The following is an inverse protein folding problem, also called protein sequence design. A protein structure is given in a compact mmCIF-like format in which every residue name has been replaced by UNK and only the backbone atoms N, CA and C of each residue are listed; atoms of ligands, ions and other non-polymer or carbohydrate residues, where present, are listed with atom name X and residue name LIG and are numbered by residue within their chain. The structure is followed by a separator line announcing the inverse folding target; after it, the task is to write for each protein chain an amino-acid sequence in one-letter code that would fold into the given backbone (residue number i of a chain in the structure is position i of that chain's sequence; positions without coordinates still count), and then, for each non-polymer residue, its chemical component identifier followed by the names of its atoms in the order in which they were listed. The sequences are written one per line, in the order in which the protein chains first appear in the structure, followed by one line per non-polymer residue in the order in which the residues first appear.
data_IF_750459408857
#
_entry.id   IF_750459408857
#
_cell.length_a   1.000
_cell.length_b   1.000
_cell.length_c   1.000
_cell.angle_alpha   90.00
_cell.angle_beta   90.00
_cell.angle_gamma   90.00
#
_symmetry.space_group_name_H-M   'P 1'
#
loop_
_entity.id
_entity.type
_entity.pdbx_description
1 polymer ?
#
# COMPACT_ATOMS: atom_id res chain seq x y z
N UNK A 1 -9.30 -13.65 -5.24
CA UNK A 1 -8.54 -13.01 -6.15
C UNK A 1 -7.61 -11.92 -5.60
N UNK A 2 -6.61 -11.81 -6.56
CA UNK A 2 -5.04 -11.16 -6.80
C UNK A 2 -5.06 -9.30 -6.24
N UNK A 3 -4.31 -8.83 -5.44
CA UNK A 3 -4.71 -7.70 -5.21
C UNK A 3 -4.84 -6.52 -6.08
N UNK A 4 -3.42 -6.83 -7.08
CA UNK A 4 -3.82 -5.83 -8.47
C UNK A 4 -4.81 -5.54 -9.15
N UNK A 5 -5.06 -7.37 -9.35
CA UNK A 5 -6.27 -6.63 -10.13
C UNK A 5 -7.76 -6.05 -9.69
N UNK A 6 -7.45 -6.58 -8.21
CA UNK A 6 -8.84 -5.65 -7.78
C UNK A 6 -8.91 -4.18 -7.65
N UNK A 7 -7.17 -3.80 -7.52
CA UNK A 7 -6.97 -2.62 -7.30
C UNK A 7 -7.79 -1.99 -9.23
N UNK A 8 -7.02 -2.42 -10.01
CA UNK A 8 -7.70 -2.50 -11.12
C UNK A 8 -9.21 -2.16 -11.45
N UNK A 9 -9.53 -3.01 -11.07
CA UNK A 9 -11.20 -2.98 -10.72
C UNK A 9 -11.65 -1.84 -10.20
N UNK A 10 -11.39 -1.59 -8.75
CA UNK A 10 -11.50 -0.12 -8.27
C UNK A 10 -11.23 1.24 -9.09
N UNK A 11 -9.81 1.27 -9.77
CA UNK A 11 -9.54 2.23 -10.33
C UNK A 11 -10.71 2.14 -11.59
N UNK A 12 -10.82 1.06 -12.33
CA UNK A 12 -11.85 1.52 -13.37
C UNK A 12 -13.41 1.80 -12.88
N UNK A 13 -13.76 1.25 -11.93
CA UNK A 13 -15.27 1.65 -11.40
C UNK A 13 -15.06 3.02 -11.03
N UNK A 14 -14.34 3.66 -10.21
CA UNK A 14 -13.93 4.93 -10.11
C UNK A 14 -14.17 5.69 -11.40
N UNK A 15 -13.26 5.53 -11.88
CA UNK A 15 -13.43 6.53 -13.79
C UNK A 15 -14.69 6.21 -13.93
N UNK A 16 -14.99 5.64 -14.23
CA UNK A 16 -16.45 5.11 -15.28
C UNK A 16 -17.50 5.43 -14.01
N UNK A 17 -17.52 5.74 -12.73
CA UNK A 17 -18.86 6.33 -12.07
C UNK A 17 -19.59 7.43 -12.31
N UNK A 18 -20.27 7.38 -12.51
CA UNK A 18 -21.71 8.47 -13.12
C UNK A 18 -21.90 9.13 -12.43
N UNK A 19 -22.43 9.36 -11.07
CA UNK A 19 -23.11 9.46 -9.79
C UNK A 19 -22.31 9.98 -8.61
N UNK A 20 -22.78 10.07 -7.71
CA UNK A 20 -21.82 10.25 -6.08
C UNK A 20 -22.35 9.42 -5.47
N UNK A 21 -23.07 9.19 -5.76
CA UNK A 21 -23.46 7.92 -4.95
C UNK A 21 -22.59 6.29 -5.22
N UNK A 22 -22.64 6.21 -6.41
CA UNK A 22 -21.50 5.24 -7.33
C UNK A 22 -20.11 5.54 -6.54
N UNK A 23 -19.78 6.85 -6.92
CA UNK A 23 -18.29 7.52 -6.63
C UNK A 23 -18.13 6.96 -5.12
N UNK A 24 -19.03 7.02 -3.85
CA UNK A 24 -18.81 7.08 -3.05
C UNK A 24 -18.87 5.65 -2.63
N UNK A 25 -19.84 4.69 -3.03
CA UNK A 25 -19.70 3.17 -2.66
C UNK A 25 -18.38 2.73 -3.44
N UNK A 26 -17.55 3.19 -4.45
CA UNK A 26 -16.63 2.72 -5.46
C UNK A 26 -15.03 3.64 -4.20
N UNK A 27 -15.24 4.67 -3.97
CA UNK A 27 -14.55 4.88 -2.91
C UNK A 27 -14.39 4.19 -1.26
N UNK A 28 -15.43 3.94 -0.81
CA UNK A 28 -15.90 2.77 0.57
C UNK A 28 -14.98 1.52 0.01
N UNK A 29 -15.05 1.34 -1.50
CA UNK A 29 -14.21 -0.21 -1.36
C UNK A 29 -13.01 -0.64 -1.64
N UNK A 30 -12.85 0.78 -2.08
CA UNK A 30 -11.31 1.46 -2.16
C UNK A 30 -10.57 1.85 -0.88
N UNK A 31 -11.43 1.72 -0.03
CA UNK A 31 -10.42 2.13 1.24
C UNK A 31 -10.94 0.78 2.11
N UNK A 32 -11.98 0.01 1.97
CA UNK A 32 -11.90 -1.38 2.64
C UNK A 32 -10.86 -2.67 1.93
N UNK A 33 -10.46 -2.04 0.62
CA UNK A 33 -9.06 -3.25 -0.28
C UNK A 33 -7.77 -2.34 0.64
N UNK A 34 -7.70 -0.83 0.98
CA UNK A 34 -6.50 -0.48 1.34
C UNK A 34 -6.29 -1.53 2.61
N UNK A 35 -7.24 -1.04 3.44
CA UNK A 35 -7.62 -1.95 4.43
C UNK A 35 -7.59 -3.43 4.98
N UNK A 36 -7.57 -3.79 3.73
CA UNK A 36 -7.20 -5.76 3.63
C UNK A 36 -5.46 -5.74 3.24
N UNK A 37 -5.40 -5.17 2.50
CA UNK A 37 -3.94 -4.91 2.20
C UNK A 37 -3.06 -4.71 3.12
N UNK A 38 -3.20 -3.67 3.92
CA UNK A 38 -2.50 -3.37 5.00
C UNK A 38 -2.64 -4.68 6.39
N UNK A 39 -3.68 -5.09 6.37
CA UNK A 39 -3.66 -6.21 7.74
C UNK A 39 -2.73 -7.32 6.91
N UNK A 40 -3.04 -7.45 5.63
CA UNK A 40 -2.65 -9.00 5.14
C UNK A 40 -0.60 -8.58 5.01
N UNK A 41 -0.54 -7.38 4.85
CA UNK A 41 0.83 -7.01 4.83
C UNK A 41 1.85 -6.79 6.43
N UNK A 42 1.05 -6.04 7.43
CA UNK A 42 1.25 -6.48 8.81
C UNK A 42 1.36 -7.69 8.88
N UNK A 43 0.42 -9.17 8.71
CA UNK A 43 0.77 -10.35 9.30
C UNK A 43 2.03 -11.13 8.47
N UNK A 44 2.24 -11.10 7.09
CA UNK A 44 2.57 -12.07 6.23
C UNK A 44 3.97 -10.87 5.59
N UNK A 45 3.51 -9.66 5.15
CA UNK A 45 4.90 -8.75 4.81
C UNK A 45 5.95 -8.79 5.35
N UNK A 46 7.15 -8.51 4.81
CA UNK A 46 8.28 -7.69 5.31
C UNK A 46 8.02 -7.29 7.14
N UNK A 47 9.23 -7.32 7.74
CA UNK A 47 8.95 -7.05 9.18
C UNK A 47 9.21 -5.40 8.94
N UNK A 48 10.06 -5.04 8.70
CA UNK A 48 10.14 -3.55 8.48
C UNK A 48 8.80 -2.96 7.98
N UNK A 49 7.43 -3.28 7.31
CA UNK A 49 7.36 -3.09 6.87
C UNK A 49 5.64 -2.87 8.00
N UNK A 50 5.80 -3.43 8.80
CA UNK A 50 4.45 -4.22 9.85
C UNK A 50 4.00 -2.59 10.45
N UNK A 51 4.79 -1.89 11.06
CA UNK A 51 3.96 -0.69 11.61
C UNK A 51 3.64 0.54 10.73
N UNK A 52 4.01 0.54 9.34
CA UNK A 52 3.29 1.28 8.73
C UNK A 52 1.64 0.44 8.18
N UNK A 53 2.47 -0.53 7.93
CA UNK A 53 0.87 -1.93 7.04
C UNK A 53 -0.32 -1.34 8.32
N UNK A 54 -0.02 -1.58 9.74
CA UNK A 54 -0.88 -1.41 10.80
C UNK A 54 -1.60 0.13 11.11
N UNK A 55 -0.26 1.04 10.64
CA UNK A 55 -0.99 2.16 10.18
C UNK A 55 -2.20 2.51 9.20
N UNK A 56 -1.54 1.89 7.93
CA UNK A 56 -2.66 1.47 6.77
C UNK A 56 -3.88 1.38 7.10
N UNK A 57 -3.82 0.32 7.84
CA UNK A 57 -4.96 -0.93 8.19
C UNK A 57 -6.03 0.18 9.22
N UNK A 58 -5.50 0.81 9.94
CA UNK A 58 -6.08 1.85 10.57
C UNK A 58 -7.14 3.00 10.20
N UNK A 59 -5.97 3.98 9.41
CA UNK A 59 -5.91 4.74 8.20
C UNK A 59 -7.39 4.37 7.20
N UNK A 60 -7.49 3.10 6.22
CA UNK A 60 -8.06 2.65 5.33
C UNK A 60 -9.46 2.65 6.14
N UNK A 61 -9.74 1.82 7.59
CA UNK A 61 -10.72 1.75 8.39
C UNK A 61 -11.19 2.70 8.92
N UNK A 62 -10.79 4.08 9.06
CA UNK A 62 -11.22 5.40 9.55
C UNK A 62 -12.61 5.86 8.50
N UNK A 63 -11.32 5.78 7.18
CA UNK A 63 -12.59 5.90 5.93
C UNK A 63 -13.07 5.55 5.85
N UNK A 64 -13.64 3.87 5.78
CA UNK A 64 -14.83 3.30 5.53
C UNK A 64 -15.69 3.26 6.66
N UNK A 65 -15.38 4.03 8.00
CA UNK A 65 -16.57 4.44 9.06
C UNK A 65 -16.94 5.65 8.82
N UNK A 66 -16.18 6.91 8.14
CA UNK A 66 -16.48 8.03 7.83
C UNK A 66 -18.12 7.79 6.65
N UNK A 67 -17.71 6.42 5.50
CA UNK A 67 -18.48 6.37 4.49
C UNK A 67 -19.64 5.58 5.02
N UNK A 68 -20.71 5.55 3.99
CA UNK A 68 -21.86 4.29 4.28
C UNK A 68 -21.43 3.35 3.88
N UNK A 69 -21.38 2.48 3.75
CA UNK A 69 -21.01 1.00 3.28
C UNK A 69 -22.11 0.87 2.42
N UNK A 70 -21.55 0.62 1.08
CA UNK A 70 -22.49 -0.02 -0.14
C UNK A 70 -23.19 -1.50 0.51
N UNK A 71 -24.70 -1.03 -0.21
CA UNK A 71 -25.38 -2.54 -0.25
C UNK A 71 -24.67 -3.23 -1.25
N UNK A 72 -24.08 -4.40 -0.85
CA UNK A 72 -23.32 -5.41 -1.28
C UNK A 72 -23.02 -6.26 -0.10
N UNK A 73 -23.24 -7.62 -1.40
CA UNK A 73 -23.31 -8.81 -0.63
C UNK A 73 -21.37 -8.81 0.31
N UNK A 74 -21.31 -9.70 1.12
CA UNK A 74 -20.08 -9.91 1.89
C UNK A 74 -18.98 -10.17 0.67
N UNK A 75 -19.68 -11.27 -0.15
CA UNK A 75 -19.03 -12.10 -1.05
C UNK A 75 -18.63 -11.19 -2.76
N UNK A 76 -19.23 -9.94 -2.45
CA UNK A 76 -19.34 -9.12 -3.73
C UNK A 76 -17.87 -8.08 -3.28
N UNK A 77 -17.86 -7.80 -1.79
CA UNK A 77 -16.61 -7.09 -1.41
C UNK A 77 -15.25 -6.93 -2.10
N UNK A 78 -14.59 -6.35 -2.90
CA UNK A 78 -13.90 -6.39 -3.10
C UNK A 78 -12.31 -7.04 -2.22
N UNK A 79 -12.47 -6.24 -0.77
CA UNK A 79 -11.40 -6.32 0.66
C UNK A 79 -11.87 -8.19 0.59
N UNK A 80 -13.18 -8.77 0.85
CA UNK A 80 -13.41 -10.08 1.10
C UNK A 80 -12.51 -11.24 0.10
N UNK A 81 -12.58 -10.52 -1.42
CA UNK A 81 -11.78 -11.47 -2.50
C UNK A 81 -10.92 -11.19 -2.76
N UNK A 82 -9.65 -10.63 -1.55
CA UNK A 82 -8.52 -10.48 -1.42
C UNK A 82 -8.22 -12.18 -1.05
N UNK A 83 -7.25 -12.54 -2.20
CA UNK A 83 -6.54 -14.07 -1.33
C UNK A 83 -5.39 -14.08 -1.36
N UNK A 84 -4.72 -13.08 -2.01
CA UNK A 84 -3.29 -13.02 -2.68
C UNK A 84 -2.73 -11.46 -2.81
N UNK A 85 -1.67 -11.79 -2.58
CA UNK A 85 -0.25 -10.08 -2.20
C UNK A 85 0.55 -10.95 -2.98
N UNK A 86 1.08 -11.19 -4.11
CA UNK A 86 2.06 -11.80 -5.31
C UNK A 86 3.47 -10.76 -4.86
N UNK A 87 3.13 -9.71 -5.55
CA UNK A 87 4.13 -8.89 -4.98
C UNK A 87 4.14 -7.06 -4.47
N UNK A 88 5.07 -7.45 -3.47
CA UNK A 88 4.32 -6.33 -1.83
C UNK A 88 4.30 -4.61 -2.82
N UNK A 89 5.60 -4.80 -3.42
CA UNK A 89 6.22 -3.44 -3.80
C UNK A 89 5.05 -3.39 -5.19
N UNK A 90 4.91 -4.03 -6.02
CA UNK A 90 4.20 -3.59 -7.16
C UNK A 90 2.74 -3.09 -6.66
N UNK A 91 2.47 -3.95 -5.73
CA UNK A 91 0.70 -3.64 -4.89
C UNK A 91 0.88 -2.31 -4.40
N UNK A 92 1.90 -2.31 -3.73
CA UNK A 92 1.61 -0.78 -3.11
C UNK A 92 1.76 0.32 -3.79
N UNK A 93 2.57 0.35 -5.33
CA UNK A 93 2.29 1.06 -6.15
C UNK A 93 1.29 1.11 -6.77
N UNK A 94 0.55 0.28 -7.48
CA UNK A 94 -0.70 0.58 -7.58
C UNK A 94 -1.52 0.62 -6.43
N UNK A 95 -1.91 0.65 -5.57
CA UNK A 95 -2.71 1.19 -4.15
C UNK A 95 -2.10 2.56 -3.71
N UNK A 96 -1.48 2.86 -3.88
CA UNK A 96 -0.79 4.56 -4.07
C UNK A 96 -1.35 5.37 -5.14
N UNK A 97 -1.74 4.67 -6.32
CA UNK A 97 -2.14 5.22 -7.54
C UNK A 97 -4.03 5.47 -7.08
N UNK A 98 -4.37 3.98 -6.85
CA UNK A 98 -6.06 3.91 -6.57
C UNK A 98 -6.56 5.24 -5.92
N UNK A 99 -5.58 5.38 -4.40
CA UNK A 99 -6.04 5.99 -2.99
C UNK A 99 -5.47 7.55 -3.60
N UNK A 100 -4.74 7.96 -4.41
CA UNK A 100 -4.72 8.93 -5.49
C UNK A 100 -5.68 9.57 -6.41
N UNK A 101 -6.59 8.57 -7.04
CA UNK A 101 -7.98 8.79 -7.91
C UNK A 101 -8.52 9.05 -6.70
N UNK A 102 -9.04 8.07 -5.65
CA UNK A 102 -9.90 8.67 -4.50
C UNK A 102 -10.04 9.99 -4.38
N UNK A 103 -8.71 10.36 -3.95
CA UNK A 103 -8.89 11.98 -3.17
C UNK A 103 -9.32 12.65 -4.51
N UNK A 104 -8.93 12.74 -5.66
CA UNK A 104 -9.37 13.65 -6.83
C UNK A 104 -10.91 13.17 -7.05
N UNK A 105 -11.41 12.15 -6.99
CA UNK A 105 -12.93 11.99 -7.25
C UNK A 105 -13.59 12.65 -5.80
N UNK A 106 -13.41 12.14 -4.83
CA UNK A 106 -13.46 13.57 -3.30
C UNK A 106 -13.78 14.18 -3.80
N UNK A 107 -12.57 15.22 -3.67
CA UNK A 107 -12.33 16.54 -4.40
C UNK A 107 -13.69 17.13 -5.61
N UNK A 108 -13.65 16.50 -6.28
CA UNK A 108 -14.90 16.69 -7.36
C UNK A 108 -16.12 16.93 -6.69
N UNK A 109 -17.09 15.29 -6.07
CA UNK A 109 -17.99 15.67 -4.87
C UNK A 109 -18.02 16.64 -3.89
N UNK A 110 -16.77 16.79 -2.99
CA UNK A 110 -17.19 17.60 -2.19
C UNK A 110 -17.14 19.21 -2.43
N UNK A 111 -16.74 19.75 -4.06
CA UNK A 111 -16.84 21.08 -4.59
C UNK A 111 -18.18 20.90 -5.78
N UNK A 112 -18.90 19.85 -5.50
CA UNK A 112 -19.90 19.79 -5.71
C UNK A 112 -21.50 19.90 -4.92
N UNK A 113 -20.91 19.45 -3.61
CA UNK A 113 -21.98 18.55 -2.75
C UNK A 113 -22.92 20.02 -2.40
N UNK A 114 -23.96 19.34 -2.08
CA UNK A 114 -25.49 20.15 -1.92
C UNK A 114 -25.42 20.85 -0.57
N UNK A 115 -24.94 19.66 0.65
CA UNK A 115 -25.03 19.86 2.22
C UNK A 115 -24.01 19.96 2.44
N UNK A 116 -23.91 20.27 3.68
CA UNK A 116 -22.78 20.20 4.77
C UNK A 116 -22.24 19.12 5.09
N UNK A 117 -23.09 17.70 5.26
CA UNK A 117 -22.95 16.68 5.45
C UNK A 117 -21.91 15.65 4.51
N UNK A 118 -22.32 15.65 3.68
CA UNK A 118 -21.94 15.39 1.91
C UNK A 118 -20.40 15.78 2.12
N UNK A 119 -20.33 17.50 2.21
CA UNK A 119 -18.92 17.92 1.89
C UNK A 119 -17.92 17.55 3.37
N UNK A 120 -18.47 17.27 4.31
CA UNK A 120 -17.87 17.05 5.36
C UNK A 120 -17.12 15.58 5.52
N UNK A 121 -18.12 14.55 5.33
CA UNK A 121 -17.79 13.29 4.84
C UNK A 121 -16.85 12.91 3.54
N UNK A 122 -16.88 13.83 2.68
CA UNK A 122 -15.71 14.11 1.64
C UNK A 122 -14.22 14.67 2.14
N UNK A 123 -14.29 15.73 2.74
CA UNK A 123 -13.23 15.99 3.61
C UNK A 123 -12.42 15.02 4.74
N UNK A 124 -13.02 13.91 5.24
CA UNK A 124 -12.53 12.98 6.54
C UNK A 124 -11.93 12.37 5.42
N UNK A 125 -12.75 12.00 4.64
CA UNK A 125 -12.47 10.45 3.22
C UNK A 125 -11.18 11.11 2.90
N UNK A 126 -10.86 12.48 2.30
CA UNK A 126 -9.76 12.47 1.73
C UNK A 126 -8.61 12.50 2.73
N UNK A 127 -8.77 13.13 3.45
CA UNK A 127 -7.81 13.20 4.98
C UNK A 127 -7.18 11.71 5.22
N UNK A 128 -8.39 10.72 5.44
CA UNK A 128 -7.77 9.62 5.34
C UNK A 128 -6.80 8.96 4.32
N UNK A 129 -7.67 9.52 3.08
CA UNK A 129 -6.77 8.57 1.56
C UNK A 129 -5.30 9.14 1.36
N UNK A 130 -5.26 10.53 1.94
CA UNK A 130 -4.12 11.07 2.17
C UNK A 130 -2.74 9.98 2.66
N UNK A 131 -3.46 10.44 4.01
CA UNK A 131 -2.75 9.96 5.27
C UNK A 131 -2.26 8.35 4.98
N UNK A 132 -3.45 7.77 3.60
CA UNK A 132 -3.77 5.90 3.77
C UNK A 132 -2.44 6.15 2.88
N UNK A 133 -2.05 7.16 1.44
CA UNK A 133 -1.31 7.18 0.73
C UNK A 133 0.20 7.35 1.49
N UNK A 134 0.39 7.95 1.94
CA UNK A 134 1.94 8.45 2.92
C UNK A 134 2.05 7.44 3.79
N UNK A 135 1.25 6.53 4.10
CA UNK A 135 1.70 5.42 4.82
C UNK A 135 2.37 4.30 3.39
N UNK A 136 1.59 4.40 2.16
CA UNK A 136 2.02 3.23 1.40
C UNK A 136 3.13 3.80 0.96
N UNK A 137 3.49 5.41 0.53
CA UNK A 137 4.69 5.89 0.20
C UNK A 137 5.71 5.38 1.02
N UNK A 138 5.79 5.60 2.39
CA UNK A 138 6.93 4.58 3.72
C UNK A 138 7.28 3.52 2.99
N UNK A 139 5.77 2.53 2.97
CA UNK A 139 6.41 1.37 2.72
C UNK A 139 7.22 1.14 1.45
N UNK A 140 6.86 1.84 0.66
CA UNK A 140 7.85 1.87 -0.88
C UNK A 140 9.29 2.37 -1.18
N UNK A 141 9.44 3.62 0.72
CA UNK A 141 10.69 3.79 0.42
C UNK A 141 11.56 2.77 1.50
N UNK A 142 11.02 1.78 2.61
CA UNK A 142 11.86 1.10 3.12
C UNK A 142 12.16 -0.08 2.25
N UNK A 143 10.90 -0.45 1.52
CA UNK A 143 11.10 -1.54 0.43
C UNK A 143 12.55 -1.56 -0.54
N UNK A 144 12.47 -0.06 -1.07
CA UNK A 144 13.72 -0.06 -1.92
C UNK A 144 15.22 0.41 -0.90
N UNK A 145 14.86 0.70 -0.01
CA UNK A 145 16.65 0.71 1.39
C UNK A 145 16.94 -0.85 0.83
N UNK A 146 15.73 -1.57 1.61
CA UNK A 146 15.66 -3.20 2.07
C UNK A 146 16.72 -3.84 0.57
N UNK A 147 16.02 -3.64 -0.27
CA UNK A 147 16.26 -4.36 -1.63
C UNK A 147 18.16 -3.65 -2.26
N UNK A 148 18.33 -2.52 -1.50
CA UNK A 148 19.35 -1.90 -1.83
C UNK A 148 20.54 -2.51 -0.73
N UNK A 149 20.18 -2.54 0.48
CA UNK A 149 21.19 -3.69 1.05
C UNK A 149 21.40 -4.93 0.27
N UNK A 150 20.44 -5.47 0.35
CA UNK A 150 20.32 -6.95 -0.01
C UNK A 150 21.84 -7.33 -1.06
N UNK A 151 21.62 -6.23 -2.09
CA UNK A 151 22.54 -6.06 -3.42
C UNK A 151 23.77 -5.53 -2.92
N UNK A 152 24.25 -4.75 -1.75
CA UNK A 152 24.97 -4.49 -1.37
C UNK A 152 25.86 -5.92 0.27
N UNK A 153 25.50 -6.42 0.45
CA UNK A 153 25.88 -7.91 1.14
C UNK A 153 25.78 -8.94 -0.11
N UNK A 154 25.49 -9.09 -1.41
CA UNK A 154 25.76 -9.92 -2.74
C UNK A 154 26.60 -9.25 -3.59
N UNK A 155 27.70 -8.36 -3.24
CA UNK A 155 28.75 -7.74 -3.67
C UNK A 155 30.03 -8.60 -3.59
N UNK A 156 31.29 -8.61 -4.14
CA UNK A 156 32.17 -10.20 -4.49
C UNK A 156 32.93 -9.77 -3.73
N UNK A 157 32.85 -10.89 -2.22
CA UNK A 157 33.89 -11.91 -1.58
C UNK A 157 35.21 -11.88 -2.17
N UNK A 158 35.86 -10.82 -2.58
CA UNK A 158 36.93 -10.81 -3.29
C UNK A 158 38.10 -11.35 -2.29
N UNK A 159 38.07 -13.63 -2.29
CA UNK A 159 38.59 -14.19 -1.74
C UNK A 159 40.16 -13.64 -2.17
N UNK A 160 40.38 -12.91 -1.41
CA UNK A 160 42.18 -12.58 -1.03
C UNK A 160 42.61 -14.02 -0.49
N UNK A 161 43.62 -14.41 -1.06
CA UNK A 161 44.19 -15.68 -1.08
C UNK A 161 45.28 -15.08 0.00
N UNK A 162 45.41 -15.88 1.46
CA UNK A 162 46.42 -14.87 2.28
C UNK A 162 47.58 -15.58 1.45
N UNK A 163 48.82 -14.49 2.15
CA UNK A 163 50.18 -14.74 1.76
C UNK A 163 50.78 -15.87 3.21
N UNK A 164 50.59 -16.80 3.02
CA UNK A 164 51.13 -17.92 4.04
C UNK A 164 52.50 -18.19 3.26
N UNK A 165 53.60 -17.78 2.98
CA UNK A 165 54.89 -17.87 2.50
C UNK A 165 55.43 -18.23 3.81
N UNK A 166 55.85 -19.21 4.92
CA UNK A 166 56.74 -19.35 6.13
C UNK A 166 58.08 -19.53 5.24
N UNK A 167 58.68 -18.70 5.46
CA UNK A 167 60.42 -19.47 5.08
C UNK A 167 61.11 -19.36 6.98
N UNK A 168 61.28 -20.37 7.08
CA UNK A 168 62.56 -20.46 8.11
C UNK A 168 63.28 -20.14 7.71
N UNK A 169 64.06 -19.24 8.77
CA UNK A 169 65.85 -18.83 8.47
C UNK A 169 66.26 -20.30 9.06
N UNK A 170 67.84 -20.37 8.86
CA UNK A 170 68.62 -19.77 9.85
C UNK A 170 70.14 -19.33 9.29
N UNK A 171 70.58 -18.72 10.38
CA UNK A 171 72.19 -18.95 10.42
C UNK A 171 72.97 -17.91 9.42
N UNK A 172 73.71 -16.50 10.21
CA UNK A 172 75.50 -16.13 10.14
C UNK A 172 75.38 -15.44 10.17
N UNK A 173 76.54 -15.14 11.27
CA UNK A 173 77.85 -14.21 11.60
C UNK A 173 77.53 -13.07 12.46
#
# INVERSE_FOLDING_TARGET
MDAIRLILTSRRALACGADAAEIMAEVWQAQALAQAIGSRLAVSGPPELRGEALGLTELAGRGCGVLDPPELDLGALRAAQLTELADARETLVCLGGLLGEVGMALVGLASSAADETTYWQCMEAIDAADESRDRVLEMLRKLAVREETLREDDGPNSDQPSPNGNQSSPSGV
#
